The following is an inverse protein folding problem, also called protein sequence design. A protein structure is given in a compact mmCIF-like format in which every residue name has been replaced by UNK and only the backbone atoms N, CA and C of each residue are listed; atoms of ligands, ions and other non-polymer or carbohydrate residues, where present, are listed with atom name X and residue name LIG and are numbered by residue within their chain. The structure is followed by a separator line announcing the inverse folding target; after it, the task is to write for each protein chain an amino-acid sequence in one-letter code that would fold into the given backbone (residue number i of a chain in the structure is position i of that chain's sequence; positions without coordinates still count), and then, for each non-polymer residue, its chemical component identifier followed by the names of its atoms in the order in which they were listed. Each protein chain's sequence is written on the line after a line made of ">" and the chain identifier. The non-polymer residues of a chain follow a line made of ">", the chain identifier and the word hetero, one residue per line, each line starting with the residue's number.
data_IF_631333419069
#
_entry.id   IF_631333419069
#
_cell.length_a   1.000
_cell.length_b   1.000
_cell.length_c   1.000
_cell.angle_alpha   90.00
_cell.angle_beta   90.00
_cell.angle_gamma   90.00
#
_symmetry.space_group_name_H-M   'P 1'
#
loop_
_entity.id
_entity.type
_entity.pdbx_description
1 polymer ?
#
# COMPACT_ATOMS: atom_id res chain seq x y z
N UNK A 1 -8.49 9.01 10.90
CA UNK A 1 -8.63 9.84 9.68
C UNK A 1 -7.72 9.48 8.89
N UNK A 2 -6.30 9.13 9.43
CA UNK A 2 -5.39 8.65 8.69
C UNK A 2 -5.27 7.41 8.75
N UNK A 3 -5.77 6.45 9.14
CA UNK A 3 -5.72 4.33 9.07
C UNK A 3 -6.98 4.46 8.05
N UNK A 4 -7.97 5.00 8.01
CA UNK A 4 -9.38 4.87 7.26
C UNK A 4 -8.42 5.86 6.07
N UNK A 5 -8.03 6.41 5.53
CA UNK A 5 -7.57 6.73 4.12
C UNK A 5 -6.49 6.28 3.69
N UNK A 6 -6.00 5.64 4.46
CA UNK A 6 -5.08 4.53 3.77
C UNK A 6 -5.00 2.99 3.40
N UNK A 7 -6.22 2.70 4.71
CA UNK A 7 -6.88 1.37 4.43
C UNK A 7 -7.71 1.62 3.15
N UNK A 8 -8.26 2.58 2.73
CA UNK A 8 -9.47 2.68 1.43
C UNK A 8 -9.04 1.91 0.38
N UNK A 9 -7.55 2.21 -0.13
CA UNK A 9 -7.09 1.75 -0.95
C UNK A 9 -6.30 0.58 -0.84
N UNK A 10 -5.58 0.38 0.44
CA UNK A 10 -4.97 -1.25 0.56
C UNK A 10 -6.65 -1.86 0.66
N UNK A 11 -7.22 -1.74 1.48
CA UNK A 11 -8.39 -2.40 0.71
C UNK A 11 -8.96 -3.12 0.09
N UNK A 12 -9.13 -2.33 -1.28
CA UNK A 12 -9.54 -1.99 -2.19
C UNK A 12 -8.51 -3.07 -3.10
N UNK A 13 -7.02 -3.27 -2.66
CA UNK A 13 -6.29 -3.72 -3.43
C UNK A 13 -6.47 -5.50 -3.02
N UNK A 14 -6.01 -5.67 -1.57
CA UNK A 14 -6.30 -6.61 -0.88
C UNK A 14 -7.07 -7.47 -1.05
N UNK A 15 -8.22 -7.24 -1.12
CA UNK A 15 -9.57 -8.67 -1.50
C UNK A 15 -9.14 -9.52 -3.10
N UNK A 16 -8.87 -8.53 -3.94
CA UNK A 16 -8.60 -9.57 -4.66
C UNK A 16 -7.28 -10.69 -5.03
N UNK A 17 -6.30 -9.92 -3.93
CA UNK A 17 -4.96 -10.72 -3.89
C UNK A 17 -5.43 -12.37 -2.61
N UNK A 18 -6.34 -12.22 -1.94
CA UNK A 18 -7.01 -13.00 -0.95
C UNK A 18 -7.64 -13.24 -1.49
N UNK A 19 -8.50 -13.30 -2.19
CA UNK A 19 -9.56 -14.40 -3.53
C UNK A 19 -9.17 -14.78 -4.28
N UNK A 20 -8.17 -14.21 -5.18
CA UNK A 20 -7.52 -15.09 -5.45
C UNK A 20 -6.46 -16.27 -5.61
N UNK A 21 -5.73 -16.29 -4.45
CA UNK A 21 -3.96 -16.78 -3.86
C UNK A 21 -4.74 -17.29 -2.55
N UNK A 22 -5.61 -16.87 -1.55
CA UNK A 22 -5.86 -17.37 -0.47
C UNK A 22 -4.90 -16.80 0.37
N UNK A 23 -4.57 -15.52 0.26
CA UNK A 23 -3.41 -14.96 1.38
C UNK A 23 -4.49 -14.39 2.16
N UNK A 24 -3.99 -14.42 3.20
CA UNK A 24 -4.38 -13.83 4.85
C UNK A 24 -5.13 -12.35 4.63
N UNK A 25 -5.73 -11.89 5.41
CA UNK A 25 -6.26 -10.35 4.54
C UNK A 25 -5.21 -9.13 5.52
N UNK A 26 -4.80 -9.77 6.63
CA UNK A 26 -3.99 -8.81 7.50
C UNK A 26 -2.38 -9.30 6.65
N UNK A 27 -2.27 -9.93 6.15
CA UNK A 27 -0.95 -10.45 5.14
C UNK A 27 -0.98 -9.67 4.24
N UNK A 28 -2.00 -9.54 3.39
CA UNK A 28 -2.21 -8.90 2.25
C UNK A 28 -2.00 -7.08 1.89
N UNK A 29 -2.65 -6.95 3.60
CA UNK A 29 -2.33 -5.45 3.54
C UNK A 29 -1.50 -5.23 4.02
N UNK A 30 -0.31 -6.03 5.05
CA UNK A 30 0.79 -5.61 5.01
C UNK A 30 2.08 -5.74 3.77
N UNK A 31 1.46 -6.26 2.93
CA UNK A 31 2.47 -6.53 1.11
C UNK A 31 1.94 -5.02 0.59
N UNK A 32 0.81 -4.48 0.44
CA UNK A 32 0.22 -3.44 -0.17
C UNK A 32 0.33 -1.98 0.63
N UNK A 33 0.65 -2.26 2.02
CA UNK A 33 0.81 -0.90 2.77
C UNK A 33 2.23 0.40 2.18
N UNK A 34 3.35 -0.21 2.00
CA UNK A 34 4.09 1.10 1.92
C UNK A 34 3.76 1.01 0.26
N UNK A 35 3.67 0.66 -0.52
CA UNK A 35 3.62 0.83 -2.06
C UNK A 35 2.52 1.78 -2.13
N UNK A 36 1.23 1.49 -1.45
CA UNK A 36 0.32 2.20 -1.12
C UNK A 36 0.35 3.66 -0.62
N UNK A 37 1.03 3.29 0.36
CA UNK A 37 1.92 4.71 1.68
C UNK A 37 2.50 6.04 0.25
N UNK A 38 3.44 5.54 -0.38
CA UNK A 38 4.31 5.94 -0.94
C UNK A 38 3.36 6.65 -2.34
N UNK A 39 2.63 5.85 -2.80
CA UNK A 39 1.74 6.35 -3.96
C UNK A 39 0.51 8.08 -3.02
N UNK A 40 0.32 7.44 -2.22
CA UNK A 40 -0.67 8.79 -1.18
C UNK A 40 0.20 9.69 -0.76
N UNK A 41 1.16 9.48 -0.36
CA UNK A 41 1.99 10.70 -0.11
C UNK A 41 1.54 12.16 -0.95
N UNK A 42 1.84 12.04 -2.15
CA UNK A 42 2.06 13.30 -2.83
C UNK A 42 0.43 14.13 -3.08
N UNK A 43 -0.61 13.38 -2.48
CA UNK A 43 -2.11 14.04 -2.29
C UNK A 43 -2.09 14.61 -0.85
N UNK A 44 -1.39 14.25 -0.26
CA UNK A 44 -1.54 14.40 1.50
C UNK A 44 -0.17 14.25 2.16
N UNK A 45 0.73 14.97 1.97
CA UNK A 45 2.17 15.67 2.19
C UNK A 45 2.54 15.03 3.61
N UNK A 46 1.26 16.48 4.20
CA UNK A 46 1.80 17.38 5.19
C UNK A 46 0.71 16.78 6.52
N UNK A 47 -0.04 15.76 6.09
CA UNK A 47 -0.49 14.83 6.71
C UNK A 47 0.17 13.24 7.13
N UNK A 48 0.83 12.76 5.94
CA UNK A 48 1.75 11.69 6.37
C UNK A 48 2.90 11.91 7.00
N UNK A 49 3.48 13.46 7.06
CA UNK A 49 4.69 13.79 7.51
C UNK A 49 4.15 14.27 9.21
N UNK A 50 2.90 14.73 9.69
CA UNK A 50 2.80 15.06 10.65
C UNK A 50 2.32 13.43 11.93
N UNK A 51 1.93 12.28 10.84
CA UNK A 51 1.83 10.88 11.54
C UNK A 51 3.10 10.60 11.87
N UNK A 52 4.48 10.98 10.48
CA UNK A 52 5.56 10.68 11.12
C UNK A 52 6.22 11.36 12.31
N UNK A 53 6.15 12.01 13.02
CA UNK A 53 5.99 13.16 14.14
C UNK A 53 5.47 12.55 15.11
N UNK A 54 4.31 12.15 14.60
CA UNK A 54 3.52 11.52 15.91
C UNK A 54 3.52 10.06 16.40
N UNK A 55 4.57 9.43 15.94
CA UNK A 55 4.87 7.91 15.89
C UNK A 55 5.89 7.52 16.34
N UNK A 56 6.79 9.27 16.57
CA UNK A 56 8.54 9.30 16.52
C UNK A 56 8.78 8.95 15.58
N UNK A 57 8.96 8.17 14.40
CA UNK A 57 9.76 8.07 13.46
C UNK A 57 10.79 9.62 12.82
N UNK A 58 9.92 10.82 12.72
CA UNK A 58 10.56 11.38 12.54
C UNK A 58 10.43 12.90 13.12
N UNK A 59 11.15 13.78 13.44
CA UNK A 59 11.32 15.03 14.20
C UNK A 59 10.54 16.05 14.53
N UNK A 60 10.07 16.86 14.64
CA UNK A 60 9.36 18.51 15.16
C UNK A 60 10.36 19.33 14.49
N UNK A 61 11.41 19.24 13.98
CA UNK A 61 12.25 19.97 12.78
C UNK A 61 12.63 19.35 11.55
N UNK A 62 12.39 18.03 11.04
CA UNK A 62 12.31 17.51 9.94
C UNK A 62 10.99 18.32 8.53
N UNK A 63 11.83 18.76 7.67
CA UNK A 63 10.62 19.20 7.23
C UNK A 63 9.61 17.88 6.31
N UNK A 64 8.49 18.62 5.45
CA UNK A 64 7.93 17.37 5.32
C UNK A 64 8.17 16.30 4.47
N UNK A 65 9.41 16.72 3.23
CA UNK A 65 9.84 15.88 2.40
C UNK A 65 10.79 15.15 3.50
N UNK A 66 11.35 15.44 4.30
CA UNK A 66 12.33 14.28 5.09
C UNK A 66 11.58 13.32 6.10
N UNK A 67 10.59 14.30 6.85
CA UNK A 67 9.86 13.03 7.58
C UNK A 67 8.82 12.23 7.05
N UNK A 68 8.61 12.45 5.26
CA UNK A 68 8.01 11.42 4.52
C UNK A 68 8.69 10.20 3.99
N UNK A 69 9.78 10.69 3.67
CA UNK A 69 10.94 9.87 3.70
C UNK A 69 11.45 8.88 4.75
N UNK A 70 11.69 9.07 5.76
CA UNK A 70 11.54 8.35 7.17
C UNK A 70 10.52 7.90 7.30
N UNK A 71 9.25 8.11 7.45
CA UNK A 71 8.16 7.09 6.75
C UNK A 71 7.82 6.21 6.66
N UNK A 72 8.63 6.19 4.83
CA UNK A 72 8.70 5.06 4.04
C UNK A 72 9.76 4.39 4.38
N UNK A 73 10.61 5.17 4.80
CA UNK A 73 11.98 3.62 5.19
C UNK A 73 11.13 2.86 6.82
N UNK A 74 10.43 3.34 7.47
CA UNK A 74 10.16 2.65 8.68
C UNK A 74 9.17 1.69 8.03
N UNK A 75 8.30 2.02 7.31
CA UNK A 75 7.37 0.77 6.78
C UNK A 75 7.99 -0.46 5.94
N UNK A 76 8.78 -0.11 5.23
CA UNK A 76 10.24 -1.21 4.81
C UNK A 76 10.55 -1.36 5.81
N UNK A 77 11.29 -1.08 6.69
CA UNK A 77 12.11 -1.84 7.68
C UNK A 77 11.22 -2.62 8.42
N UNK A 78 9.69 -2.22 9.07
CA UNK A 78 8.96 -2.71 9.85
C UNK A 78 8.06 -4.35 8.73
N UNK A 79 8.30 -4.27 7.40
CA UNK A 79 7.96 -5.51 6.63
C UNK A 79 9.19 -6.57 6.63
N UNK A 80 10.24 -5.50 6.80
CA UNK A 80 11.20 -6.52 6.57
C UNK A 80 11.33 -7.60 8.13
N UNK A 81 11.47 -6.74 9.76
CA UNK A 81 11.35 -7.22 10.63
C UNK A 81 10.64 -7.68 10.82
N UNK A 82 8.58 -7.81 10.30
CA UNK A 82 8.25 -9.06 10.78
C UNK A 82 8.08 -10.36 9.47
N UNK A 83 8.76 -10.27 8.62
CA UNK A 83 8.93 -11.08 7.81
C UNK A 83 7.77 -11.21 6.67
N UNK A 84 7.54 -10.31 6.41
CA UNK A 84 6.55 -10.01 5.42
C UNK A 84 6.81 -10.53 3.94
N UNK A 85 6.06 -11.12 3.29
CA UNK A 85 6.65 -11.89 2.10
C UNK A 85 6.44 -10.93 0.95
N UNK A 86 7.10 -10.98 -0.24
CA UNK A 86 6.65 -10.36 -1.43
C UNK A 86 5.63 -11.62 -1.95
N UNK A 87 4.44 -11.39 -2.70
CA UNK A 87 3.94 -12.53 -3.74
C UNK A 87 4.72 -13.71 -3.94
N UNK A 88 5.92 -13.56 -4.48
CA UNK A 88 6.82 -14.35 -5.17
C UNK A 88 7.04 -15.29 -4.12
N UNK A 89 7.64 -14.75 -2.90
CA UNK A 89 8.12 -15.57 -1.70
C UNK A 89 6.91 -15.82 -0.80
N UNK A 90 5.70 -15.83 -1.04
CA UNK A 90 4.24 -16.36 -0.52
C UNK A 90 4.13 -17.62 -0.95
N UNK A 91 4.45 -17.53 -2.66
CA UNK A 91 4.43 -18.85 -3.43
C UNK A 91 3.09 -19.02 -4.49
N UNK A 92 2.92 -17.61 -5.06
CA UNK A 92 2.21 -17.00 -5.99
C UNK A 92 3.00 -17.38 -6.94
N UNK A 93 2.30 -17.81 -8.88
CA UNK A 93 3.28 -18.12 -9.58
C UNK A 93 3.66 -16.71 -10.64
N UNK A 94 4.06 -15.77 -10.78
CA UNK A 94 4.68 -14.77 -11.65
C UNK A 94 3.71 -14.39 -12.67
N UNK A 95 3.40 -15.32 -13.30
CA UNK A 95 3.16 -15.31 -14.65
C UNK A 95 0.89 -14.80 -14.48
N UNK A 96 0.77 -16.35 -13.17
CA UNK A 96 -0.80 -15.93 -13.23
C UNK A 96 -1.01 -14.62 -12.42
N UNK A 97 0.18 -13.91 -11.57
CA UNK A 97 0.35 -12.70 -11.31
C UNK A 97 -0.23 -11.75 -12.02
N UNK A 98 0.88 -11.43 -13.11
CA UNK A 98 0.87 -10.50 -13.87
C UNK A 98 -0.15 -10.48 -14.81
N UNK A 99 -0.63 -11.72 -15.39
CA UNK A 99 -2.04 -11.86 -16.01
C UNK A 99 -2.90 -11.93 -15.41
N UNK A 100 -3.22 -11.66 -14.31
CA UNK A 100 -4.20 -11.17 -13.52
C UNK A 100 -4.46 -10.05 -12.97
N UNK A 101 -3.58 -9.39 -13.00
CA UNK A 101 -3.30 -7.60 -12.15
C UNK A 101 -4.93 -6.64 -12.84
N UNK A 102 -4.86 -6.94 -14.06
CA UNK A 102 -5.76 -5.90 -15.12
C UNK A 102 -7.37 -6.20 -14.19
N UNK A 103 -7.57 -7.68 -13.78
CA UNK A 103 -8.76 -8.52 -13.42
C UNK A 103 -9.15 -7.74 -11.84
N UNK A 104 -7.73 -8.00 -10.80
CA UNK A 104 -7.75 -7.47 -9.86
C UNK A 104 -8.13 -5.44 -9.75
N UNK A 105 -6.89 -5.21 -10.50
CA UNK A 105 -7.27 -3.62 -10.54
C UNK A 105 -8.85 -3.27 -10.64
N UNK A 106 -9.75 -3.97 -11.89
CA UNK A 106 -11.14 -4.06 -11.75
C UNK A 106 -11.78 -4.13 -10.69
N UNK A 107 -11.48 -5.29 -10.23
CA UNK A 107 -12.43 -5.79 -8.60
C UNK A 107 -12.15 -4.53 -7.87
N UNK A 108 -10.48 -3.93 -7.46
CA UNK A 108 -10.27 -2.89 -6.74
C UNK A 108 -11.27 -1.77 -7.00
N UNK A 109 -10.93 -0.95 -7.99
CA UNK A 109 -12.41 -0.27 -8.52
C UNK A 109 -13.42 -0.20 -8.23
N UNK A 110 -14.21 -1.60 -8.75
CA UNK A 110 -15.49 -1.74 -8.26
C UNK A 110 -15.90 -1.68 -7.01
N UNK A 111 -15.02 -2.15 -5.84
CA UNK A 111 -15.47 -2.19 -4.64
C UNK A 111 -15.66 -0.74 -4.03
N UNK A 112 -15.13 0.55 -4.67
CA UNK A 112 -15.23 1.85 -4.52
C UNK A 112 -14.74 2.07 -2.98
N UNK A 113 -13.83 1.22 -2.91
CA UNK A 113 -12.53 1.63 -1.23
C UNK A 113 -11.39 2.77 -2.02
N UNK A 114 -11.08 2.22 -3.37
CA UNK A 114 -9.76 3.42 -3.87
C UNK A 114 -10.45 4.75 -3.85
N UNK A 115 -11.49 4.92 -3.85
CA UNK A 115 -12.05 6.80 -4.20
C UNK A 115 -12.10 7.27 -3.02
N UNK A 116 -11.90 6.62 -1.54
CA UNK A 116 -11.54 7.37 -0.05
C UNK A 116 -9.75 7.44 -0.12
N UNK A 117 -9.34 7.14 -1.06
CA UNK A 117 -7.79 7.11 -0.71
C UNK A 117 -7.77 8.74 -1.01
N UNK A 118 -6.79 9.29 -0.32
CA UNK A 118 -6.00 10.69 -0.40
C UNK A 118 -5.84 10.86 -1.74
N UNK A 119 -5.19 9.87 -2.55
CA UNK A 119 -5.48 10.13 -3.97
C UNK A 119 -5.59 8.88 -4.78
N UNK A 120 -7.16 8.95 -5.47
CA UNK A 120 -7.76 8.15 -6.00
C UNK A 120 -6.92 7.47 -7.42
N UNK A 121 -6.42 6.24 -7.17
CA UNK A 121 -5.92 5.56 -8.42
C UNK A 121 -6.82 5.48 -9.77
N UNK A 122 -6.93 5.45 -10.83
CA UNK A 122 -7.03 4.86 -11.84
C UNK A 122 -6.55 2.85 -11.85
N UNK A 123 -7.36 2.16 -12.62
CA UNK A 123 -6.84 1.16 -13.22
C UNK A 123 -5.07 1.11 -13.20
N UNK A 124 -4.48 1.26 -14.25
CA UNK A 124 -3.65 1.54 -13.91
C UNK A 124 -2.27 1.99 -13.70
N UNK A 125 -2.58 3.10 -12.56
CA UNK A 125 -1.86 2.93 -11.30
C UNK A 125 -1.84 1.89 -10.51
N UNK A 126 -3.29 0.88 -10.37
CA UNK A 126 -3.29 0.22 -9.45
C UNK A 126 -2.42 -0.96 -9.95
N UNK A 127 -2.70 -0.94 -11.65
CA UNK A 127 -1.73 -2.18 -11.46
C UNK A 127 -0.09 -1.99 -11.42
N UNK A 128 0.35 -0.79 -11.60
CA UNK A 128 1.75 -0.33 -10.99
C UNK A 128 1.64 -0.73 -10.03
N UNK A 129 1.57 -0.56 -9.38
CA UNK A 129 1.34 -0.65 -7.20
C UNK A 129 1.44 -1.92 -7.47
N UNK A 130 0.71 -3.09 -7.68
CA UNK A 130 0.38 -4.79 -7.62
C UNK A 130 1.91 -5.35 -8.64
N UNK A 131 2.31 -4.52 -9.54
CA UNK A 131 3.94 -4.74 -10.27
C UNK A 131 5.65 -4.46 -9.01
N UNK A 132 4.72 -3.64 -8.12
CA UNK A 132 5.93 -2.96 -6.80
C UNK A 132 5.73 -4.21 -5.71
N UNK A 133 4.78 -4.73 -5.94
CA UNK A 133 4.92 -5.77 -4.66
C UNK A 133 6.09 -6.90 -5.40
N UNK A 134 6.24 -7.30 -6.61
CA UNK A 134 6.69 -8.32 -7.00
C UNK A 134 8.38 -7.75 -6.91
#
# INVERSE_FOLDING_TARGET
>A
AFSNASVALVHGMSRPIGAAYHVPHGLSNAMLLPAVTEFSIPAAAERYADCARAIGVANESDNTEVANNKLMDELYALNKELQVPSPEEFGIEREHFFNNMQTMAEQALASGSPANNPRAPNAEEIIELYKKLW
#
